data_IF_661839466697
#
_entry.id   IF_661839466697
#
_cell.length_a   1.000
_cell.length_b   1.000
_cell.length_c   1.000
_cell.angle_alpha   90.00
_cell.angle_beta   90.00
_cell.angle_gamma   90.00
#
_symmetry.space_group_name_H-M   'P 1'
#
loop_
_entity.id
_entity.type
_entity.pdbx_description
1 polymer ?
#
# COMPACT_ATOMS: atom_id res chain seq x y z
N UNK A 1 -8.13 13.91 -5.76
CA UNK A 1 -9.06 13.14 -6.30
C UNK A 1 -8.55 12.19 -7.10
N UNK A 2 -9.17 10.79 -7.08
CA UNK A 2 -8.65 9.63 -8.51
C UNK A 2 -10.21 9.55 -9.22
N UNK A 3 -10.54 9.38 -10.47
CA UNK A 3 -11.57 9.48 -11.53
C UNK A 3 -11.39 7.58 -11.74
N UNK A 4 -12.26 6.64 -11.11
CA UNK A 4 -12.85 5.69 -11.55
C UNK A 4 -13.25 5.51 -12.85
N UNK A 5 -12.88 4.79 -14.11
CA UNK A 5 -13.45 4.77 -14.89
C UNK A 5 -15.05 4.25 -15.49
N UNK A 6 -15.89 3.86 -14.08
CA UNK A 6 -17.30 3.78 -13.81
C UNK A 6 -18.23 5.64 -13.40
N UNK A 7 -17.63 6.35 -13.15
CA UNK A 7 -17.38 7.33 -12.92
C UNK A 7 -18.03 7.35 -11.20
N UNK A 8 -17.17 6.82 -10.91
CA UNK A 8 -16.94 6.55 -9.24
C UNK A 8 -15.61 7.17 -8.60
N UNK A 9 -16.44 8.43 -7.97
CA UNK A 9 -15.36 9.08 -7.87
C UNK A 9 -15.08 8.21 -6.31
N UNK A 10 -13.34 8.77 -6.30
CA UNK A 10 -12.56 8.20 -5.23
C UNK A 10 -11.64 9.75 -5.13
N UNK A 11 -11.60 9.62 -3.19
CA UNK A 11 -11.31 10.88 -2.64
C UNK A 11 -10.24 9.97 -1.67
N UNK A 12 -9.20 11.02 -1.58
CA UNK A 12 -7.88 10.51 -0.91
C UNK A 12 -7.83 11.65 0.08
N UNK A 13 -8.22 11.01 1.60
CA UNK A 13 -7.99 12.25 2.68
C UNK A 13 -6.82 11.89 3.63
N UNK A 14 -6.43 12.93 4.46
CA UNK A 14 -4.91 12.15 5.30
C UNK A 14 -5.30 12.96 6.31
N UNK A 15 -5.18 11.87 7.28
CA UNK A 15 -4.78 12.50 8.86
C UNK A 15 -3.57 12.25 9.55
N UNK A 16 -2.63 13.43 9.70
CA UNK A 16 -1.42 13.35 10.71
C UNK A 16 -1.37 12.91 11.56
N UNK A 17 -1.17 11.59 12.31
CA UNK A 17 -1.44 11.71 13.86
C UNK A 17 0.51 11.35 14.23
N UNK A 18 0.90 11.36 15.28
CA UNK A 18 1.79 11.74 15.76
C UNK A 18 3.41 11.44 14.55
N UNK A 19 3.22 10.09 14.14
CA UNK A 19 4.44 9.66 13.69
C UNK A 19 3.35 9.05 12.02
N UNK A 20 2.62 9.19 12.02
CA UNK A 20 1.93 8.08 10.95
C UNK A 20 0.86 9.27 10.11
N UNK A 21 0.80 8.94 8.60
CA UNK A 21 0.21 9.69 7.79
C UNK A 21 -0.84 8.57 7.02
N UNK A 22 -2.35 8.95 7.43
CA UNK A 22 -3.18 7.95 7.22
C UNK A 22 -4.17 8.36 5.69
N UNK A 23 -4.02 7.54 4.61
CA UNK A 23 -4.64 8.45 3.51
C UNK A 23 -5.93 7.09 3.82
N UNK A 24 -7.28 7.59 2.79
CA UNK A 24 -8.32 6.98 2.41
C UNK A 24 -8.37 7.01 1.50
N UNK A 25 -9.61 5.89 0.65
CA UNK A 25 -10.42 6.34 -0.27
C UNK A 25 -11.78 6.00 -0.09
N UNK A 26 -12.39 6.93 -0.56
CA UNK A 26 -13.67 7.00 -0.42
C UNK A 26 -14.76 6.98 -1.74
N UNK A 27 -15.85 6.08 -1.88
CA UNK A 27 -16.51 6.02 -2.73
C UNK A 27 -18.01 5.74 -2.38
N UNK A 28 -18.46 6.78 -2.95
CA UNK A 28 -19.88 7.75 -2.54
C UNK A 28 -20.22 7.77 -1.18
N UNK A 29 -19.66 8.56 -0.85
CA UNK A 29 -19.32 8.92 1.05
C UNK A 29 -18.89 7.82 2.08
N UNK A 30 -18.17 6.61 1.15
CA UNK A 30 -18.11 5.61 2.33
C UNK A 30 -16.04 5.33 2.06
N UNK A 31 -15.63 5.13 3.05
CA UNK A 31 -14.12 4.40 3.18
C UNK A 31 -14.36 3.03 2.77
N UNK A 32 -13.22 3.14 1.77
CA UNK A 32 -13.41 1.70 0.99
C UNK A 32 -11.82 1.06 1.23
N UNK A 33 -11.36 1.63 1.31
CA UNK A 33 -9.95 1.57 1.75
C UNK A 33 -9.21 2.46 2.83
N UNK A 34 -8.01 2.05 2.83
CA UNK A 34 -7.09 2.54 3.93
C UNK A 34 -5.27 2.14 3.81
N UNK A 35 -4.23 3.23 3.54
CA UNK A 35 -3.27 3.26 3.82
C UNK A 35 -2.34 3.55 4.98
N UNK A 36 -1.86 3.25 5.48
CA UNK A 36 -0.74 3.99 6.70
C UNK A 36 0.85 4.40 6.44
N UNK A 37 1.06 5.49 6.48
CA UNK A 37 2.45 5.92 6.14
C UNK A 37 3.11 6.18 7.16
N UNK A 38 4.27 5.78 7.52
CA UNK A 38 5.19 5.98 8.13
C UNK A 38 6.73 5.76 7.78
N UNK A 39 7.04 7.13 7.79
CA UNK A 39 8.54 7.84 7.61
C UNK A 39 8.11 7.16 5.93
N UNK A 40 9.41 6.50 5.38
CA UNK A 40 9.41 5.41 4.34
C UNK A 40 8.32 4.15 4.15
N UNK A 41 7.93 4.31 5.06
CA UNK A 41 7.08 2.51 5.45
C UNK A 41 5.67 2.81 4.81
N UNK A 42 4.82 1.71 3.99
CA UNK A 42 3.76 1.54 3.74
C UNK A 42 3.37 0.60 5.27
N UNK A 43 3.03 0.97 6.16
CA UNK A 43 2.59 -0.16 7.20
C UNK A 43 1.55 -0.92 7.34
N UNK A 44 0.13 -0.54 6.57
CA UNK A 44 -0.60 -0.85 6.20
C UNK A 44 -1.46 -0.41 4.93
N UNK A 45 -2.13 -0.97 4.27
CA UNK A 45 -2.84 -0.88 2.70
C UNK A 45 -3.67 -2.26 3.19
N UNK A 46 -4.99 -1.54 3.19
CA UNK A 46 -6.42 -2.61 3.35
C UNK A 46 -7.18 -1.78 2.24
N UNK A 47 -8.04 -2.70 1.50
CA UNK A 47 -9.35 -2.31 0.97
C UNK A 47 -10.05 -3.54 1.08
N UNK A 48 -11.55 -2.72 1.40
CA UNK A 48 -12.61 -4.15 1.80
C UNK A 48 -13.26 -5.34 0.34
N UNK A 49 -13.10 -6.02 0.47
CA UNK A 49 -13.28 -7.31 -0.11
C UNK A 49 -14.05 -7.12 -1.59
N UNK A 50 -14.91 -6.17 -1.34
CA UNK A 50 -15.96 -6.04 -2.40
C UNK A 50 -15.37 -4.80 -3.16
N UNK A 51 -14.69 -4.18 -2.72
CA UNK A 51 -13.90 -3.42 -3.41
C UNK A 51 -12.12 -4.18 -4.48
N UNK A 52 -11.72 -5.00 -3.74
CA UNK A 52 -10.75 -5.22 -4.06
C UNK A 52 -10.95 -5.33 -6.16
N UNK A 53 -9.47 -5.36 -6.63
CA UNK A 53 -9.72 -5.78 -8.22
C UNK A 53 -10.46 -4.57 -8.76
N UNK A 54 -10.18 -3.27 -8.04
CA UNK A 54 -11.47 -2.27 -9.28
C UNK A 54 -9.39 -1.55 -9.21
N UNK A 55 -8.70 -1.45 -9.04
CA UNK A 55 -7.24 -0.46 -9.01
C UNK A 55 -7.16 0.18 -7.90
N UNK A 56 -8.06 0.49 -6.79
CA UNK A 56 -8.30 1.20 -5.82
C UNK A 56 -6.70 1.11 -4.62
N UNK A 57 -6.41 -0.33 -4.35
CA UNK A 57 -4.91 -0.60 -3.75
C UNK A 57 -3.93 0.62 -4.67
N UNK A 58 -4.16 -0.20 -6.27
CA UNK A 58 -3.11 0.27 -6.73
C UNK A 58 -2.53 2.13 -7.06
N UNK A 59 -3.79 2.38 -6.93
CA UNK A 59 -4.16 3.89 -6.68
C UNK A 59 -3.71 4.81 -6.00
N UNK A 60 -3.88 4.25 -4.56
CA UNK A 60 -3.24 4.38 -3.22
C UNK A 60 -1.49 4.37 -2.91
N UNK A 61 -1.12 3.40 -3.04
CA UNK A 61 -0.01 2.94 -4.03
C UNK A 61 1.15 3.99 -4.59
N UNK A 62 0.12 4.26 -5.66
CA UNK A 62 1.00 5.52 -6.36
C UNK A 62 1.00 6.45 -5.87
N UNK A 63 -0.40 6.89 -5.14
CA UNK A 63 -0.36 8.29 -4.39
C UNK A 63 0.59 8.14 -3.60
N UNK A 64 1.28 7.16 -3.07
CA UNK A 64 2.16 6.92 -1.83
C UNK A 64 3.65 7.62 -2.73
N UNK A 65 3.78 6.77 -3.55
CA UNK A 65 4.85 7.64 -4.73
C UNK A 65 5.31 8.68 -4.51
N UNK A 66 4.30 9.42 -4.72
CA UNK A 66 4.40 11.11 -5.14
C UNK A 66 4.66 11.74 -3.98
N UNK A 67 4.29 10.73 -2.95
CA UNK A 67 5.22 11.70 -1.61
C UNK A 67 5.86 11.02 -1.00
N UNK A 68 6.75 10.00 -1.40
CA UNK A 68 8.09 9.44 -0.84
C UNK A 68 8.49 9.16 -1.90
N UNK A 69 10.06 9.65 -2.20
CA UNK A 69 10.91 9.13 -2.83
C UNK A 69 11.64 7.73 -3.15
N UNK A 70 10.82 6.79 -0.86
CA UNK A 70 11.35 5.63 -1.70
C UNK A 70 10.38 5.10 -0.60
N UNK A 71 10.06 3.54 -1.08
CA UNK A 71 9.10 2.88 -0.20
C UNK A 71 9.31 1.46 0.58
N UNK A 72 9.35 0.83 1.49
CA UNK A 72 9.57 -0.12 1.96
C UNK A 72 8.24 -0.81 2.54
N UNK A 73 7.53 -2.07 2.48
CA UNK A 73 7.01 -2.85 3.26
C UNK A 73 7.26 -4.40 3.41
N UNK A 74 6.36 -5.23 4.08
CA UNK A 74 6.23 -6.35 4.52
C UNK A 74 5.47 -7.21 3.64
N UNK A 75 5.58 -8.29 2.97
CA UNK A 75 4.48 -8.97 2.91
C UNK A 75 4.79 -10.41 3.27
N UNK A 76 3.52 -11.17 3.70
CA UNK A 76 4.03 -13.02 4.04
C UNK A 76 4.53 -13.37 2.50
N UNK A 77 5.65 -14.17 2.78
CA UNK A 77 6.05 -14.86 1.84
C UNK A 77 5.17 -15.77 0.92
N UNK A 78 4.41 -16.27 2.18
CA UNK A 78 3.39 -16.96 1.29
C UNK A 78 2.26 -16.54 0.70
N UNK A 79 1.97 -15.19 1.24
CA UNK A 79 1.25 -14.17 0.19
C UNK A 79 1.18 -13.78 -0.71
N UNK A 80 0.71 -14.81 -1.81
CA UNK A 80 1.53 -14.66 -3.18
C UNK A 80 0.13 -13.57 -4.20
N UNK A 81 -0.86 -13.34 -3.90
CA UNK A 81 -0.92 -12.49 -4.43
C UNK A 81 -1.43 -11.33 -4.10
N UNK A 82 -0.89 -10.69 -2.71
CA UNK A 82 -0.07 -9.77 -2.31
C UNK A 82 1.30 -9.27 -3.00
N UNK A 83 2.19 -10.27 -3.21
CA UNK A 83 3.23 -10.46 -3.85
C UNK A 83 2.99 -9.72 -4.91
N UNK A 84 2.75 -10.31 -5.62
CA UNK A 84 2.12 -10.16 -7.49
C UNK A 84 1.48 -8.92 -7.29
N UNK A 85 0.98 -8.19 -6.51
CA UNK A 85 0.28 -7.06 -6.61
C UNK A 85 1.58 -5.99 -6.26
N UNK A 86 2.43 -6.12 -5.20
CA UNK A 86 3.62 -5.10 -5.00
C UNK A 86 4.53 -5.24 -6.55
N UNK A 87 4.88 -6.62 -6.82
CA UNK A 87 5.93 -6.56 -7.89
C UNK A 87 5.05 -5.84 -8.86
N UNK A 88 4.09 -5.92 -9.31
CA UNK A 88 3.49 -4.87 -10.58
C UNK A 88 3.75 -3.57 -10.14
N UNK A 89 3.44 -3.23 -9.09
CA UNK A 89 3.72 -1.94 -8.70
C UNK A 89 4.83 -1.22 -8.28
N UNK A 90 6.09 -2.28 -8.80
CA UNK A 90 7.26 -1.78 -9.20
C UNK A 90 8.48 -1.99 -7.72
N UNK A 91 7.59 -2.59 -7.31
CA UNK A 91 8.20 -2.95 -5.77
C UNK A 91 9.48 -3.75 -5.73
N UNK A 92 10.37 -4.36 -5.65
CA UNK A 92 10.83 -5.39 -5.78
C UNK A 92 11.97 -6.08 -4.57
N UNK A 93 11.80 -7.54 -3.89
CA UNK A 93 12.05 -8.55 -2.96
C UNK A 93 13.44 -8.16 -2.60
N UNK A 94 14.03 -7.21 -1.65
CA UNK A 94 15.40 -7.36 -1.37
C UNK A 94 15.86 -8.06 -0.23
N UNK A 95 14.68 -8.08 0.81
CA UNK A 95 15.02 -9.47 2.33
C UNK A 95 14.04 -10.78 2.73
N UNK A 96 14.76 -11.73 2.43
CA UNK A 96 13.49 -12.56 3.00
C UNK A 96 14.41 -12.85 4.25
N UNK A 97 12.85 -12.54 5.24
CA UNK A 97 12.82 -13.15 6.73
C UNK A 97 12.38 -14.57 6.51
N UNK A 98 12.84 -15.91 8.13
CA UNK A 98 12.52 -16.49 8.54
C UNK A 98 11.11 -16.41 9.20
N UNK A 99 10.84 -15.39 9.44
CA UNK A 99 9.62 -15.47 10.73
C UNK A 99 9.84 -14.95 11.83
N UNK A 100 11.06 -15.15 12.47
CA UNK A 100 11.50 -14.76 13.76
C UNK A 100 11.43 -13.58 14.30
N UNK A 101 11.30 -12.35 13.40
CA UNK A 101 10.87 -10.82 13.71
C UNK A 101 9.41 -10.49 13.83
N UNK A 102 8.44 -11.05 13.74
CA UNK A 102 7.49 -11.04 13.25
C UNK A 102 6.53 -12.03 14.44
N UNK A 103 5.39 -10.87 14.79
CA UNK A 103 4.47 -11.94 15.96
C UNK A 103 3.89 -13.12 15.65
N UNK A 104 3.66 -12.88 14.45
CA UNK A 104 2.84 -14.10 13.43
C UNK A 104 3.81 -15.64 13.41
N UNK A 105 5.52 -15.33 13.54
CA UNK A 105 6.36 -16.29 13.13
C UNK A 105 6.16 -16.68 11.64
N UNK A 106 5.67 -16.30 10.95
CA UNK A 106 5.36 -16.55 9.42
C UNK A 106 6.82 -15.96 8.69
N UNK A 107 7.47 -16.78 7.52
CA UNK A 107 8.43 -16.25 6.70
C UNK A 107 7.84 -15.26 5.66
N UNK A 108 8.83 -13.70 5.83
CA UNK A 108 8.11 -12.66 5.22
C UNK A 108 8.95 -12.13 4.34
N UNK A 109 8.83 -11.23 3.42
CA UNK A 109 9.66 -10.26 2.62
C UNK A 109 9.32 -9.21 2.24
N UNK A 110 10.48 -8.65 2.73
CA UNK A 110 10.75 -6.80 2.50
C UNK A 110 11.29 -6.58 1.07
N UNK A 111 9.94 -5.52 0.56
CA UNK A 111 10.26 -4.64 -0.41
C UNK A 111 10.49 -3.70 -0.20
N UNK A 112 10.77 -3.24 -1.26
CA UNK A 112 11.14 -1.78 -1.61
C UNK A 112 10.98 -0.98 -3.28
N UNK A 113 10.54 0.08 -3.17
CA UNK A 113 10.58 0.61 -4.31
C UNK A 113 10.99 2.20 -4.30
N UNK A 114 11.99 2.72 -5.36
CA UNK A 114 12.62 3.53 -5.75
C UNK A 114 11.88 4.31 -6.54
N UNK A 115 11.53 5.91 -6.14
CA UNK A 115 11.72 6.89 -7.48
C UNK A 115 12.55 6.64 -8.32
N UNK A 116 12.68 7.39 -9.62
CA UNK A 116 13.47 7.91 -10.56
C UNK A 116 13.40 9.57 -10.28
N UNK A 117 15.03 9.59 -9.40
CA UNK A 117 15.60 11.13 -9.26
C UNK A 117 16.07 11.64 -10.44
N UNK A 118 15.26 12.74 -10.52
CA UNK A 118 15.44 13.75 -12.10
C UNK A 118 16.36 15.07 -11.60
#
# INVERSE_FOLDING_TARGET
MVHAPDEVRRWFASVVLVEREVWVAVIDARIVAMMVLRDNWVDQLYVLPEHQRRGIGGALLEHAKTRRRALRLYAFDSNHPARDFYEKHGFVPIAFGDGTGNQEGAPDVLYEWKGVIR
#
